data_IF_241937645021
#
_entry.id   IF_241937645021
#
_cell.length_a   1.000
_cell.length_b   1.000
_cell.length_c   1.000
_cell.angle_alpha   90.00
_cell.angle_beta   90.00
_cell.angle_gamma   90.00
#
_symmetry.space_group_name_H-M   'P 1'
#
loop_
_entity.id
_entity.type
_entity.pdbx_description
1 polymer ?
#
# COMPACT_ATOMS: atom_id res chain seq x y z
N UNK A 1 -31.57 38.60 -60.80
CA UNK A 1 -31.17 37.78 -58.84
C UNK A 1 -31.48 38.96 -58.44
N UNK A 2 -31.96 39.46 -57.45
CA UNK A 2 -32.32 40.75 -56.35
C UNK A 2 -31.56 40.64 -55.52
N UNK A 3 -31.09 41.51 -54.90
CA UNK A 3 -29.74 41.90 -53.63
C UNK A 3 -30.62 41.81 -52.50
N UNK A 4 -31.82 41.20 -52.44
CA UNK A 4 -32.74 40.83 -51.33
C UNK A 4 -32.91 39.44 -51.15
N UNK A 5 -32.86 38.35 -52.58
CA UNK A 5 -33.11 37.15 -52.51
C UNK A 5 -31.57 36.91 -52.34
N UNK A 6 -30.38 37.23 -52.52
CA UNK A 6 -29.08 36.56 -52.11
C UNK A 6 -28.92 36.42 -50.89
N UNK A 7 -29.21 37.99 -50.47
CA UNK A 7 -29.28 38.27 -48.38
C UNK A 7 -29.96 37.17 -47.91
N UNK A 8 -31.18 37.36 -48.31
CA UNK A 8 -32.02 36.29 -47.86
C UNK A 8 -31.36 34.30 -47.39
N UNK A 9 -30.80 34.15 -48.79
CA UNK A 9 -30.50 33.02 -48.86
C UNK A 9 -29.24 32.61 -47.84
N UNK A 10 -28.69 34.05 -47.65
CA UNK A 10 -27.37 34.16 -46.91
C UNK A 10 -27.41 33.70 -45.30
N UNK A 11 -28.59 34.58 -44.63
CA UNK A 11 -28.92 34.60 -43.27
C UNK A 11 -29.54 33.15 -43.24
N UNK A 12 -30.08 32.58 -44.24
CA UNK A 12 -30.52 31.20 -43.74
C UNK A 12 -29.61 30.07 -43.32
N UNK A 13 -28.90 30.58 -44.07
CA UNK A 13 -27.28 29.71 -44.14
C UNK A 13 -26.54 30.09 -42.95
N UNK A 14 -26.63 30.95 -42.12
CA UNK A 14 -25.75 31.37 -41.69
C UNK A 14 -26.41 30.59 -40.13
N UNK A 15 -27.80 30.63 -40.24
CA UNK A 15 -28.71 30.14 -39.10
C UNK A 15 -28.16 28.46 -38.82
N UNK A 16 -28.35 28.20 -39.83
CA UNK A 16 -28.20 26.65 -40.23
C UNK A 16 -26.92 26.16 -40.14
N UNK A 17 -25.96 26.75 -40.03
CA UNK A 17 -24.31 26.81 -39.74
C UNK A 17 -24.33 27.25 -37.84
N UNK A 18 -25.04 27.84 -37.85
CA UNK A 18 -25.29 28.28 -36.22
C UNK A 18 -25.86 26.70 -35.24
N UNK A 19 -26.87 26.04 -35.76
CA UNK A 19 -27.58 25.41 -35.06
C UNK A 19 -26.26 24.21 -35.29
N UNK A 20 -25.93 23.84 -37.08
CA UNK A 20 -25.03 22.62 -36.81
C UNK A 20 -23.75 22.65 -35.93
N UNK A 21 -23.30 24.17 -35.62
CA UNK A 21 -22.11 24.16 -34.71
C UNK A 21 -22.39 24.15 -33.65
N UNK A 22 -23.77 24.65 -33.13
CA UNK A 22 -23.92 24.09 -31.58
C UNK A 22 -24.31 22.64 -31.40
N UNK A 23 -25.08 21.57 -32.14
CA UNK A 23 -24.85 20.21 -32.12
C UNK A 23 -23.69 19.80 -32.03
N UNK A 24 -22.70 20.45 -32.91
CA UNK A 24 -21.18 19.43 -33.17
C UNK A 24 -20.65 19.73 -31.36
N UNK A 25 -20.86 20.56 -30.55
CA UNK A 25 -20.30 21.19 -29.61
C UNK A 25 -20.95 20.04 -29.11
N UNK A 26 -22.30 20.00 -28.41
CA UNK A 26 -22.98 19.05 -27.75
C UNK A 26 -22.28 17.50 -27.88
N UNK A 27 -21.97 17.07 -29.19
CA UNK A 27 -22.11 15.78 -29.50
C UNK A 27 -19.98 15.56 -28.82
N UNK A 28 -19.33 16.45 -29.36
CA UNK A 28 -17.99 16.79 -28.90
C UNK A 28 -17.82 16.61 -27.39
N UNK A 29 -18.85 17.36 -26.85
CA UNK A 29 -18.82 17.08 -24.82
C UNK A 29 -18.78 15.86 -24.63
N UNK A 30 -20.27 15.21 -25.25
CA UNK A 30 -20.82 13.96 -24.95
C UNK A 30 -19.59 12.74 -25.36
N UNK A 31 -19.30 13.18 -26.24
CA UNK A 31 -17.98 12.17 -26.85
C UNK A 31 -16.52 12.21 -25.21
N UNK A 32 -16.16 13.53 -25.56
CA UNK A 32 -15.11 13.53 -24.38
C UNK A 32 -15.52 12.82 -22.78
N UNK A 33 -16.63 13.02 -22.55
CA UNK A 33 -17.05 12.64 -21.50
C UNK A 33 -17.00 10.78 -21.35
N UNK A 34 -17.73 10.77 -22.39
CA UNK A 34 -17.47 8.88 -22.68
C UNK A 34 -16.35 8.17 -22.82
N UNK A 35 -15.20 9.05 -23.24
CA UNK A 35 -13.30 8.73 -23.56
C UNK A 35 -12.54 8.83 -22.25
N UNK A 36 -13.36 9.68 -21.38
CA UNK A 36 -12.81 10.07 -20.06
C UNK A 36 -13.02 8.97 -19.05
N UNK A 37 -14.48 8.48 -19.28
CA UNK A 37 -15.04 6.89 -18.51
C UNK A 37 -14.24 5.93 -19.11
N UNK A 38 -14.05 5.43 -20.27
CA UNK A 38 -13.44 4.43 -20.32
C UNK A 38 -11.95 4.71 -19.97
N UNK A 39 -11.01 5.69 -20.36
CA UNK A 39 -9.97 5.55 -20.16
C UNK A 39 -9.85 5.48 -18.24
N UNK A 40 -10.89 5.48 -17.08
CA UNK A 40 -11.21 5.34 -15.99
C UNK A 40 -10.88 3.43 -15.65
N UNK A 41 -11.87 3.39 -16.64
CA UNK A 41 -12.34 2.37 -16.68
C UNK A 41 -11.35 0.94 -17.02
N UNK A 42 -10.63 1.83 -18.06
CA UNK A 42 -9.22 0.86 -18.46
C UNK A 42 -8.14 1.46 -17.57
N UNK A 43 -8.31 2.43 -16.65
CA UNK A 43 -7.08 1.92 -16.02
C UNK A 43 -6.99 1.40 -14.84
N UNK A 44 -8.36 1.63 -14.39
CA UNK A 44 -9.12 0.89 -12.75
C UNK A 44 -8.67 -0.62 -13.58
N UNK A 45 -9.31 -0.92 -14.35
CA UNK A 45 -8.64 -2.58 -14.92
C UNK A 45 -7.45 -3.25 -14.84
N UNK A 46 -6.51 -2.07 -15.56
CA UNK A 46 -5.16 -2.45 -15.61
C UNK A 46 -4.47 -2.32 -14.20
N UNK A 47 -4.59 -1.47 -13.36
CA UNK A 47 -4.08 -1.56 -11.87
C UNK A 47 -4.43 -2.83 -11.17
N UNK A 48 -5.96 -3.27 -11.62
CA UNK A 48 -6.26 -4.54 -10.67
C UNK A 48 -5.40 -5.97 -11.20
N UNK A 49 -4.96 -5.82 -12.31
CA UNK A 49 -4.46 -6.97 -13.34
C UNK A 49 -3.45 -6.56 -12.51
N UNK A 50 -2.43 -5.51 -12.29
CA UNK A 50 -1.27 -5.44 -12.04
C UNK A 50 -1.17 -5.38 -10.49
N UNK A 51 -2.13 -5.40 -9.88
CA UNK A 51 -2.33 -6.00 -8.22
C UNK A 51 -2.12 -7.57 -8.05
N UNK A 52 -2.80 -8.37 -9.42
CA UNK A 52 -2.54 -9.74 -9.35
C UNK A 52 -1.09 -10.27 -9.54
N UNK A 53 -0.78 -9.79 -10.57
CA UNK A 53 0.59 -9.86 -11.03
C UNK A 53 2.12 -9.62 -9.75
N UNK A 54 1.54 -8.42 -9.06
CA UNK A 54 2.30 -8.26 -8.43
C UNK A 54 2.19 -9.54 -7.22
N UNK A 55 1.08 -10.35 -6.71
CA UNK A 55 0.69 -10.87 -5.74
C UNK A 55 1.24 -12.33 -5.99
N UNK A 56 1.13 -12.55 -7.18
CA UNK A 56 1.48 -13.29 -7.84
C UNK A 56 3.12 -13.74 -8.00
N UNK A 57 3.80 -12.96 -8.36
CA UNK A 57 5.24 -12.32 -8.20
C UNK A 57 6.01 -13.05 -7.03
N UNK A 58 5.09 -12.23 -5.85
CA UNK A 58 5.19 -12.34 -4.41
C UNK A 58 5.44 -13.54 -3.86
N UNK A 59 4.03 -14.29 -4.27
CA UNK A 59 4.30 -15.67 -3.91
C UNK A 59 4.81 -16.42 -4.49
N UNK A 60 5.46 -16.57 -5.72
CA UNK A 60 5.78 -17.41 -6.82
C UNK A 60 7.10 -17.36 -6.59
N UNK A 61 8.07 -16.06 -6.41
CA UNK A 61 9.27 -16.07 -6.66
C UNK A 61 9.65 -15.06 -5.60
N UNK A 62 9.28 -14.33 -4.69
CA UNK A 62 9.91 -13.46 -3.54
C UNK A 62 9.92 -14.66 -2.50
N UNK A 63 9.06 -15.16 -1.95
CA UNK A 63 8.59 -15.96 -0.89
C UNK A 63 9.53 -17.18 -0.92
N UNK A 64 10.10 -17.77 -2.01
CA UNK A 64 10.92 -19.05 -2.10
C UNK A 64 12.46 -18.68 -2.06
N UNK A 65 12.54 -17.15 -2.56
CA UNK A 65 14.02 -17.06 -2.59
C UNK A 65 14.17 -16.38 -1.46
N UNK A 66 12.85 -16.02 -0.47
CA UNK A 66 13.07 -15.26 0.71
C UNK A 66 13.49 -16.76 1.85
N UNK A 67 12.59 -17.78 1.88
CA UNK A 67 13.06 -19.57 1.98
C UNK A 67 14.42 -19.79 1.98
N UNK A 68 14.55 -19.72 0.85
CA UNK A 68 16.38 -20.02 0.19
C UNK A 68 17.65 -18.90 1.01
N UNK A 69 17.46 -17.63 1.12
CA UNK A 69 17.82 -16.95 2.26
C UNK A 69 17.70 -17.17 3.53
N UNK A 70 16.89 -17.77 4.24
CA UNK A 70 16.69 -17.70 5.65
C UNK A 70 17.28 -19.09 5.63
N UNK A 71 17.26 -19.78 4.84
CA UNK A 71 18.08 -21.72 4.75
C UNK A 71 19.62 -21.57 5.07
N UNK A 72 20.45 -20.32 4.26
CA UNK A 72 21.69 -20.19 4.11
C UNK A 72 22.05 -19.46 5.29
N UNK A 73 21.25 -18.10 5.30
CA UNK A 73 21.37 -17.60 7.03
C UNK A 73 21.42 -18.13 8.25
N UNK A 74 20.55 -19.31 8.50
CA UNK A 74 20.38 -20.10 9.95
C UNK A 74 21.40 -20.88 9.68
N UNK A 75 21.86 -21.52 8.66
CA UNK A 75 22.95 -22.61 8.81
C UNK A 75 24.33 -22.05 9.62
N UNK A 76 24.49 -20.54 9.66
CA UNK A 76 25.41 -19.88 10.06
C UNK A 76 24.94 -19.16 11.02
N UNK A 77 23.79 -18.55 11.26
CA UNK A 77 23.68 -18.06 12.92
C UNK A 77 22.09 -18.48 12.67
N UNK A 78 22.28 -19.73 14.12
CA UNK A 78 21.16 -20.52 14.07
C UNK A 78 20.35 -19.90 14.91
N UNK A 79 20.60 -18.91 15.70
CA UNK A 79 19.81 -17.92 16.60
C UNK A 79 20.32 -16.78 16.71
N UNK A 80 19.65 -15.81 16.37
CA UNK A 80 19.57 -14.14 16.22
C UNK A 80 19.23 -13.56 17.65
N UNK A 81 20.39 -12.66 17.68
CA UNK A 81 19.58 -11.98 18.53
C UNK A 81 18.31 -11.07 18.23
N UNK A 82 17.97 -11.19 19.75
CA UNK A 82 16.45 -9.84 19.47
C UNK A 82 17.17 -8.19 19.42
N UNK A 83 16.92 -7.70 18.33
CA UNK A 83 17.33 -6.08 17.97
C UNK A 83 16.31 -5.41 17.97
N UNK A 84 14.96 -5.59 18.06
CA UNK A 84 13.69 -4.77 17.82
C UNK A 84 14.03 -3.47 18.50
N UNK A 85 14.80 -3.47 19.82
CA UNK A 85 14.73 -2.20 20.11
C UNK A 85 15.07 -1.19 19.60
N UNK A 86 16.10 -1.72 17.95
CA UNK A 86 17.13 -0.65 17.23
C UNK A 86 15.97 -0.10 15.99
N UNK A 87 14.84 -0.60 16.25
CA UNK A 87 13.77 -0.21 14.99
C UNK A 87 13.31 1.51 15.78
N UNK A 88 14.42 1.98 15.19
CA UNK A 88 14.05 4.02 15.38
C UNK A 88 12.67 4.55 14.34
N UNK A 89 12.42 3.86 13.31
CA UNK A 89 11.19 4.18 12.33
C UNK A 89 12.02 4.93 11.69
N UNK A 90 13.40 5.30 11.60
CA UNK A 90 14.12 5.72 10.09
C UNK A 90 15.10 4.84 9.54
N UNK A 91 14.79 3.82 10.37
CA UNK A 91 15.64 2.30 9.72
C UNK A 91 16.92 3.11 8.89
N UNK A 92 18.10 3.33 9.97
CA UNK A 92 19.06 4.15 9.53
C UNK A 92 19.74 4.26 10.41
N UNK A 93 20.73 3.32 11.17
CA UNK A 93 21.58 2.85 11.66
C UNK A 93 23.19 2.34 11.64
N UNK A 94 24.30 3.48 11.79
CA UNK A 94 25.16 3.13 11.74
C UNK A 94 25.47 1.76 11.89
N UNK A 95 26.77 0.94 11.17
CA UNK A 95 27.06 -0.25 11.55
C UNK A 95 28.52 -0.06 12.59
N UNK A 96 29.08 0.79 12.86
CA UNK A 96 29.83 0.75 13.69
C UNK A 96 29.75 1.52 15.09
N UNK A 97 27.90 1.67 14.87
CA UNK A 97 27.16 1.55 16.25
C UNK A 97 26.79 0.04 17.14
N UNK A 98 27.21 -0.71 16.01
CA UNK A 98 26.45 -2.13 16.51
C UNK A 98 27.52 -2.66 17.54
N UNK A 99 27.13 -3.98 18.15
CA UNK A 99 28.16 -4.52 18.85
C UNK A 99 28.94 -5.52 17.65
N UNK A 100 29.49 -6.55 18.22
CA UNK A 100 30.39 -7.38 17.51
C UNK A 100 29.40 -8.68 17.09
N UNK A 101 28.27 -8.98 17.72
CA UNK A 101 27.56 -9.88 16.59
C UNK A 101 26.24 -9.19 15.96
N UNK A 102 25.63 -8.04 16.17
CA UNK A 102 24.90 -7.72 15.14
C UNK A 102 25.94 -7.68 14.08
N UNK A 103 27.11 -6.67 14.22
CA UNK A 103 27.91 -6.61 12.87
C UNK A 103 28.18 -7.91 12.31
N UNK A 104 28.28 -8.88 12.77
CA UNK A 104 28.61 -10.13 12.09
C UNK A 104 27.10 -10.62 11.71
N UNK A 105 26.24 -10.43 12.41
CA UNK A 105 24.80 -10.81 11.53
C UNK A 105 24.63 -10.12 10.28
N UNK A 106 24.93 -8.88 10.12
CA UNK A 106 24.58 -7.93 9.29
C UNK A 106 25.20 -8.39 8.05
N UNK A 107 27.14 -8.76 7.97
CA UNK A 107 27.93 -9.69 7.51
C UNK A 107 27.06 -10.54 6.58
N UNK A 108 26.68 -11.83 7.50
CA UNK A 108 26.06 -12.97 6.90
C UNK A 108 24.99 -12.66 6.17
N UNK A 109 24.14 -11.82 7.16
CA UNK A 109 22.75 -10.99 5.94
C UNK A 109 23.30 -11.03 4.77
N UNK A 110 24.04 -9.97 4.41
CA UNK A 110 24.47 -9.77 3.11
C UNK A 110 24.97 -11.22 2.26
N UNK A 111 25.93 -11.92 2.75
CA UNK A 111 26.30 -12.84 1.97
C UNK A 111 25.26 -13.98 1.62
N UNK A 112 24.47 -14.08 2.16
CA UNK A 112 23.31 -14.78 2.09
C UNK A 112 22.29 -14.64 1.13
N UNK A 113 22.90 -13.26 0.72
CA UNK A 113 21.49 -12.88 -0.41
C UNK A 113 20.61 -11.71 -0.10
N UNK A 114 20.43 -11.06 0.75
CA UNK A 114 19.29 -10.43 1.20
C UNK A 114 19.38 -9.27 0.74
N UNK A 115 20.25 -8.40 -0.12
CA UNK A 115 21.22 -7.58 -1.01
C UNK A 115 19.56 -7.41 -2.17
N UNK A 116 19.58 -8.67 -2.79
CA UNK A 116 18.95 -8.77 -4.02
C UNK A 116 17.48 -8.99 -3.61
N UNK A 117 17.03 -9.37 -2.20
CA UNK A 117 15.38 -9.70 -2.13
C UNK A 117 14.99 -7.74 -1.61
N UNK A 118 15.88 -7.07 -1.16
CA UNK A 118 15.55 -5.53 -0.95
C UNK A 118 15.79 -5.08 -2.36
N UNK A 119 16.35 -5.08 -2.92
CA UNK A 119 16.01 -4.17 -4.04
C UNK A 119 14.79 -4.83 -5.20
N UNK A 120 14.35 -6.08 -4.83
CA UNK A 120 13.14 -6.63 -5.76
C UNK A 120 12.13 -5.97 -4.65
N UNK A 121 12.47 -5.64 -3.32
CA UNK A 121 10.95 -5.05 -2.60
C UNK A 121 10.95 -3.33 -2.59
N UNK A 122 12.23 -3.09 -3.29
CA UNK A 122 12.45 -1.40 -3.76
C UNK A 122 11.88 -1.03 -4.86
N UNK A 123 11.10 -1.87 -5.79
CA UNK A 123 10.66 -1.75 -6.88
C UNK A 123 9.15 -2.21 -6.75
N UNK A 124 8.88 -3.49 -5.95
CA UNK A 124 7.64 -3.66 -5.68
C UNK A 124 6.93 -3.00 -4.75
N UNK A 125 7.46 -2.06 -3.99
CA UNK A 125 6.64 -0.99 -2.73
C UNK A 125 6.63 0.51 -3.53
N UNK A 126 7.45 0.79 -4.75
CA UNK A 126 7.64 1.62 -5.89
C UNK A 126 6.09 1.61 -6.56
N UNK A 127 5.73 0.27 -6.99
CA UNK A 127 4.70 0.59 -7.41
C UNK A 127 3.41 0.25 -7.01
N UNK A 128 3.38 -0.19 -5.42
CA UNK A 128 2.10 -0.07 -4.77
C UNK A 128 1.69 1.22 -4.62
N UNK A 129 2.99 2.37 -3.99
CA UNK A 129 3.34 3.72 -3.28
C UNK A 129 2.55 4.56 -4.30
N UNK A 130 3.13 4.62 -6.11
CA UNK A 130 2.90 5.17 -6.64
C UNK A 130 1.73 5.25 -7.44
N UNK A 131 0.56 4.08 -7.26
CA UNK A 131 -0.54 3.40 -7.34
C UNK A 131 -0.78 2.47 -8.58
N UNK A 132 0.26 2.25 -9.25
CA UNK A 132 0.44 1.18 -10.10
C UNK A 132 -0.62 0.07 -10.10
N UNK A 133 -0.22 -0.06 -8.82
CA UNK A 133 -0.94 -1.41 -8.07
C UNK A 133 -2.13 -0.80 -6.79
N UNK A 134 -3.42 -1.68 -6.88
CA UNK A 134 -4.41 -1.24 -5.33
C UNK A 134 -3.87 -1.24 -4.75
N UNK A 135 -3.40 -0.69 -3.48
CA UNK A 135 -2.63 -0.81 -1.97
C UNK A 135 -3.53 -1.69 -1.83
N UNK A 136 -5.06 -1.31 -1.21
CA UNK A 136 -6.18 -2.74 -0.64
C UNK A 136 -6.55 -4.09 -1.06
N UNK A 137 -5.78 -4.10 -2.19
CA UNK A 137 -6.04 -5.29 -3.04
C UNK A 137 -4.74 -6.38 -2.52
N UNK A 138 -3.46 -5.69 -2.40
CA UNK A 138 -2.31 -5.93 -1.86
C UNK A 138 -1.82 -6.17 -1.00
N UNK A 139 -2.19 -5.16 0.08
CA UNK A 139 -2.59 -5.00 1.29
C UNK A 139 -3.10 -6.26 2.37
N UNK A 140 -4.28 -6.57 1.76
CA UNK A 140 -5.09 -7.74 2.61
C UNK A 140 -3.86 -9.24 2.61
N UNK A 141 -3.69 -9.86 1.59
CA UNK A 141 -2.92 -11.05 1.78
C UNK A 141 -1.87 -10.82 2.20
N UNK A 142 -0.83 -9.83 2.03
CA UNK A 142 0.83 -9.71 2.70
C UNK A 142 1.21 -8.82 3.61
N UNK A 143 0.36 -8.07 3.75
CA UNK A 143 0.83 -6.59 4.57
C UNK A 143 1.47 -7.08 5.96
N UNK A 144 0.97 -8.20 6.68
CA UNK A 144 1.60 -8.86 7.95
C UNK A 144 2.82 -9.62 7.44
N UNK A 145 3.08 -10.30 6.65
CA UNK A 145 4.16 -11.08 6.51
C UNK A 145 5.39 -10.41 5.89
N UNK A 146 4.67 -9.38 4.82
CA UNK A 146 5.88 -8.02 4.87
C UNK A 146 6.36 -6.99 5.54
N UNK A 147 5.39 -6.76 6.43
CA UNK A 147 5.74 -5.70 8.40
C UNK A 147 6.93 -6.45 8.88
N UNK A 148 6.41 -8.03 9.34
CA UNK A 148 7.27 -8.87 9.87
C UNK A 148 8.49 -8.87 9.33
N UNK A 149 9.00 -9.27 8.12
CA UNK A 149 10.17 -9.58 7.22
C UNK A 149 11.02 -8.21 7.68
N UNK A 150 10.15 -7.24 7.68
CA UNK A 150 11.23 -5.89 7.29
C UNK A 150 11.68 -5.44 8.86
N UNK A 151 10.77 -5.92 9.86
CA UNK A 151 11.21 -5.63 11.31
C UNK A 151 12.27 -6.64 11.83
N UNK A 152 12.00 -8.39 10.80
CA UNK A 152 13.25 -8.75 10.96
C UNK A 152 14.48 -8.80 10.60
N UNK A 153 14.27 -7.38 9.50
CA UNK A 153 15.66 -7.95 8.50
C UNK A 153 16.36 -6.57 8.48
N UNK A 154 15.73 -5.81 9.90
CA UNK A 154 15.69 -4.39 9.62
C UNK A 154 17.16 -3.72 10.11
N UNK A 155 17.76 -4.57 10.38
CA UNK A 155 19.95 -4.41 10.79
C UNK A 155 20.09 -4.36 9.68
N UNK A 156 20.92 -4.88 8.28
CA UNK A 156 21.21 -4.53 6.93
C UNK A 156 20.20 -3.41 6.47
N UNK A 157 18.96 -3.52 6.71
CA UNK A 157 18.10 -2.17 6.05
C UNK A 157 18.86 -1.40 6.48
N UNK A 158 18.75 -0.52 7.54
CA UNK A 158 19.09 0.85 8.26
C UNK A 158 20.92 0.64 8.05
N UNK A 159 21.73 -0.69 7.91
CA UNK A 159 22.55 -0.23 7.54
C UNK A 159 23.15 -0.11 6.38
N UNK A 160 22.35 -0.40 5.73
CA UNK A 160 22.58 0.19 3.95
C UNK A 160 21.96 1.20 3.99
N UNK A 161 20.71 1.54 4.30
CA UNK A 161 20.27 2.94 3.90
C UNK A 161 21.02 4.15 5.04
N UNK A 162 22.07 3.85 6.09
CA UNK A 162 22.91 4.87 6.60
C UNK A 162 24.35 4.61 5.65
N UNK A 163 24.33 3.97 4.79
CA UNK A 163 25.44 4.41 3.53
C UNK A 163 24.82 4.93 2.29
N UNK A 164 23.57 5.26 2.76
CA UNK A 164 22.63 5.96 1.32
C UNK A 164 21.92 5.41 0.53
N UNK A 165 21.96 3.99 0.20
CA UNK A 165 20.97 2.75 -0.28
C UNK A 165 19.61 3.55 0.04
N UNK A 166 19.16 3.02 -1.63
CA UNK A 166 17.79 4.25 -1.87
C UNK A 166 16.81 3.57 -1.42
N UNK A 167 16.65 3.00 -0.15
CA UNK A 167 15.87 1.87 0.09
C UNK A 167 14.35 2.58 0.78
N UNK A 168 13.82 4.09 0.12
CA UNK A 168 13.10 4.53 0.45
C UNK A 168 11.51 4.40 0.49
N UNK A 169 11.36 3.38 -0.61
CA UNK A 169 9.50 2.65 -0.72
C UNK A 169 9.92 1.73 -0.15
N UNK A 170 10.66 0.80 0.42
CA UNK A 170 10.95 -0.45 1.05
C UNK A 170 10.10 0.64 2.67
N UNK A 171 10.55 1.15 2.89
CA UNK A 171 10.33 1.94 4.33
C UNK A 171 9.23 2.59 4.54
N UNK A 172 8.92 3.33 3.20
CA UNK A 172 7.81 3.93 3.20
C UNK A 172 6.34 2.88 3.01
N UNK A 173 6.38 2.19 2.52
CA UNK A 173 5.46 1.07 2.06
C UNK A 173 4.98 0.37 3.59
N UNK A 174 6.61 -0.15 4.24
CA UNK A 174 6.68 -0.34 5.89
C UNK A 174 5.29 0.18 6.49
N UNK A 175 6.00 1.59 6.61
CA UNK A 175 5.23 2.48 7.32
C UNK A 175 3.82 2.76 7.61
N UNK A 176 3.05 2.51 6.54
CA UNK A 176 1.89 2.60 5.52
C UNK A 176 1.26 1.78 6.07
N UNK A 177 1.70 0.49 5.88
CA UNK A 177 1.12 -0.68 6.07
C UNK A 177 1.27 -1.40 7.45
N UNK A 178 2.35 -0.66 8.33
CA UNK A 178 1.89 -1.02 9.72
C UNK A 178 1.31 -0.25 10.55
N UNK A 179 0.98 1.31 10.42
CA UNK A 179 0.17 2.18 10.93
C UNK A 179 -0.99 1.38 10.76
N UNK A 180 -1.48 1.11 9.38
CA UNK A 180 -2.70 -0.10 8.98
C UNK A 180 -2.62 -0.65 9.95
N UNK A 181 -1.77 -1.70 9.74
CA UNK A 181 -2.12 -2.70 11.10
C UNK A 181 -2.26 -3.03 12.40
N UNK A 182 -1.59 -1.80 13.05
CA UNK A 182 -1.65 -0.93 14.28
C UNK A 182 -3.09 -0.65 14.67
N UNK A 183 -3.49 0.30 14.02
CA UNK A 183 -5.03 0.59 13.65
C UNK A 183 -6.25 -0.28 13.58
N UNK A 184 -6.12 -1.10 12.96
CA UNK A 184 -7.04 -2.56 12.85
C UNK A 184 -6.87 -3.60 13.98
N UNK A 185 -5.56 -3.44 14.81
CA UNK A 185 -5.37 -4.44 15.75
C UNK A 185 -6.04 -3.30 17.19
N UNK A 186 -6.09 -1.99 16.84
CA UNK A 186 -6.70 -1.15 17.78
C UNK A 186 -8.40 -1.53 18.06
N UNK A 187 -8.65 -1.32 16.46
CA UNK A 187 -10.13 -1.53 16.32
C UNK A 187 -10.60 -2.84 17.16
N UNK A 188 -10.03 -3.85 16.70
CA UNK A 188 -10.15 -5.42 16.80
C UNK A 188 -10.27 -5.23 18.64
N UNK A 189 -8.99 -4.57 19.32
CA UNK A 189 -9.04 -4.67 20.85
C UNK A 189 -10.45 -3.78 21.26
N UNK A 190 -10.87 -2.62 20.76
CA UNK A 190 -12.22 -1.88 21.06
C UNK A 190 -13.14 -2.67 21.05
N UNK A 191 -13.72 -3.30 19.88
CA UNK A 191 -14.78 -4.34 19.54
C UNK A 191 -15.03 -5.17 21.00
N UNK A 192 -13.81 -6.00 21.21
CA UNK A 192 -13.44 -6.81 21.99
C UNK A 192 -13.60 -6.26 23.41
N UNK A 193 -13.76 -5.10 24.16
CA UNK A 193 -13.77 -4.32 25.14
C UNK A 193 -15.36 -4.22 25.61
N UNK A 194 -15.48 -3.79 24.19
CA UNK A 194 -17.04 -3.16 24.21
C UNK A 194 -17.96 -4.47 24.41
N UNK A 195 -17.57 -5.75 23.79
CA UNK A 195 -18.37 -6.78 23.94
C UNK A 195 -18.13 -7.29 25.07
N UNK A 196 -17.27 -7.20 26.05
CA UNK A 196 -16.64 -7.58 27.41
C UNK A 196 -17.88 -6.67 28.50
N UNK A 197 -18.00 -5.31 27.86
CA UNK A 197 -18.26 -4.34 28.97
C UNK A 197 -19.85 -4.23 28.95
N UNK A 198 -20.78 -5.00 27.44
CA UNK A 198 -22.35 -5.06 27.47
C UNK A 198 -22.43 -6.84 28.18
N UNK A 199 -21.50 -7.70 28.08
CA UNK A 199 -21.61 -8.91 28.64
C UNK A 199 -21.15 -8.76 30.32
N UNK A 200 -20.52 -7.77 30.62
CA UNK A 200 -20.24 -8.13 32.50
C UNK A 200 -21.28 -6.80 32.67
N UNK A 201 -21.42 -5.56 31.80
CA UNK A 201 -22.55 -4.43 32.26
C UNK A 201 -23.80 -4.83 32.78
N UNK A 202 -24.61 -6.27 32.05
CA UNK A 202 -25.81 -6.46 32.76
C UNK A 202 -25.62 -7.42 34.27
N UNK A 203 -24.59 -7.62 34.46
CA UNK A 203 -24.21 -8.35 36.05
C UNK A 203 -24.30 -7.37 36.85
N UNK A 204 -23.89 -5.82 36.67
CA UNK A 204 -23.46 -4.59 37.60
C UNK A 204 -24.86 -3.77 37.84
N UNK A 205 -26.14 -4.54 37.31
CA UNK A 205 -27.56 -3.78 37.93
C UNK A 205 -27.46 -3.95 39.28
N UNK A 206 -27.59 -2.50 40.32
CA UNK A 206 -28.09 -2.37 41.45
C UNK A 206 -28.76 -2.97 41.61
N UNK A 207 -28.43 -3.47 42.66
CA UNK A 207 -30.22 -4.53 43.44
C UNK A 207 -30.82 -3.50 44.32
N UNK A 208 -31.86 -3.07 43.97
CA UNK A 208 -32.88 -1.80 44.44
C UNK A 208 -32.49 -2.76 45.78
N UNK A 209 -33.42 -1.49 46.99
CA UNK A 209 -32.76 -1.84 48.06
C UNK A 209 -33.91 -2.80 48.67
N UNK A 210 -33.79 -3.86 49.41
CA UNK A 210 -35.19 -4.89 49.65
C UNK A 210 -36.04 -3.42 50.94
N UNK A 211 -37.22 -3.11 50.26
CA UNK A 211 -38.02 -2.32 50.28
C UNK A 211 -38.94 -1.29 49.54
N UNK A 212 -38.47 -1.04 48.42
CA UNK A 212 -39.14 -0.41 47.57
C UNK A 212 -40.16 -0.84 46.24
N UNK A 213 -41.03 -2.06 46.85
CA UNK A 213 -41.95 -2.24 45.95
C UNK A 213 -43.25 -1.80 46.76
N UNK A 214 -44.19 -0.85 46.41
CA UNK A 214 -45.51 -0.66 46.74
C UNK A 214 -46.29 -0.49 45.67
#
# INVERSE_FOLDING_TARGET
MDWSTLKEGLEIGYYFCGILLSLSIIIGVKQLKLLKKDMVDKNRRASVEKSIEVLAYFARKFIPAYDEYLRKFRAEIPKRKDTSYLINGEFNISIENLDKESRIEVIVQQDSGLIQLFNELEFFSLGILEGLAVDKLVYTPIAKEYCKMIEREHLLLSALRNKGAPYKNVVGLYMKWKDRLELEQMELQKTQLEHKINMNGDNHKDIPPIGTSL
#
